data_IF_194442249531
#
_entry.id   IF_194442249531
#
_cell.length_a   1.000
_cell.length_b   1.000
_cell.length_c   1.000
_cell.angle_alpha   90.00
_cell.angle_beta   90.00
_cell.angle_gamma   90.00
#
_symmetry.space_group_name_H-M   'P 1'
#
loop_
_entity.id
_entity.type
_entity.pdbx_description
1 polymer ?
#
# COMPACT_ATOMS: atom_id res chain seq x y z
N UNK A 1 -41.56 -4.93 5.05
CA UNK A 1 -40.53 -5.67 5.67
C UNK A 1 -41.12 -7.26 6.18
N UNK A 2 -40.17 -7.98 5.81
CA UNK A 2 -40.95 -9.57 6.24
C UNK A 2 -40.28 -9.38 7.54
N UNK A 3 -40.96 -10.63 8.45
CA UNK A 3 -40.48 -10.48 9.77
C UNK A 3 -38.65 -10.78 10.30
N UNK A 4 -38.28 -11.88 9.28
CA UNK A 4 -36.98 -12.35 9.47
C UNK A 4 -36.03 -11.58 9.09
N UNK A 5 -36.27 -10.58 7.97
CA UNK A 5 -35.18 -9.63 7.53
C UNK A 5 -35.62 -8.39 8.92
N UNK A 6 -36.56 -8.63 9.40
CA UNK A 6 -36.11 -7.16 10.92
C UNK A 6 -35.56 -7.52 11.60
N UNK A 7 -36.06 -8.91 12.01
CA UNK A 7 -35.23 -9.71 13.13
C UNK A 7 -33.62 -9.49 12.80
N UNK A 8 -33.34 -9.71 11.87
CA UNK A 8 -32.06 -9.39 11.15
C UNK A 8 -31.50 -8.12 11.70
N UNK A 9 -32.13 -7.22 11.08
CA UNK A 9 -32.12 -5.97 11.04
C UNK A 9 -31.95 -5.52 12.60
N UNK A 10 -32.52 -5.66 13.58
CA UNK A 10 -32.62 -5.18 14.96
C UNK A 10 -31.49 -6.19 15.28
N UNK A 11 -30.76 -7.05 15.11
CA UNK A 11 -29.98 -7.78 15.85
C UNK A 11 -28.39 -7.37 14.92
N UNK A 12 -28.38 -6.24 14.19
CA UNK A 12 -27.56 -5.85 13.53
C UNK A 12 -27.24 -4.22 14.26
N UNK A 13 -28.47 -3.72 14.21
CA UNK A 13 -28.40 -2.87 15.47
C UNK A 13 -27.81 -2.77 16.09
N UNK A 14 -28.41 -3.82 17.36
CA UNK A 14 -27.92 -4.26 18.93
C UNK A 14 -26.63 -4.11 18.26
N UNK A 15 -25.86 -5.04 17.65
CA UNK A 15 -24.52 -5.19 17.43
C UNK A 15 -23.59 -4.12 17.63
N UNK A 16 -24.25 -3.13 16.87
CA UNK A 16 -23.61 -1.17 16.68
C UNK A 16 -23.03 -0.70 18.01
N UNK A 17 -24.21 -1.06 19.02
CA UNK A 17 -23.98 -0.54 20.51
C UNK A 17 -23.49 -1.19 21.45
N UNK A 18 -22.23 -0.76 22.18
CA UNK A 18 -21.72 -1.31 23.29
C UNK A 18 -22.18 -0.39 24.50
N UNK A 19 -23.31 -0.12 24.58
CA UNK A 19 -23.74 0.79 25.75
C UNK A 19 -25.35 0.32 25.31
N UNK A 20 -26.30 0.28 26.12
CA UNK A 20 -27.57 0.24 26.40
C UNK A 20 -28.51 1.41 25.63
N UNK A 21 -29.26 0.66 24.29
CA UNK A 21 -29.63 1.86 23.91
C UNK A 21 -31.57 1.41 24.01
N UNK A 22 -31.80 3.00 24.01
CA UNK A 22 -33.62 2.71 24.33
C UNK A 22 -34.57 2.18 22.90
N UNK A 23 -35.57 1.63 23.60
CA UNK A 23 -36.32 0.94 22.80
C UNK A 23 -37.24 2.06 22.48
N UNK A 24 -36.56 3.40 21.87
CA UNK A 24 -37.67 4.77 20.88
C UNK A 24 -36.95 4.89 19.69
N UNK A 25 -34.97 4.77 20.22
CA UNK A 25 -34.13 4.63 19.30
C UNK A 25 -34.14 3.76 18.37
N UNK A 26 -34.17 2.56 18.77
CA UNK A 26 -34.15 1.29 18.02
C UNK A 26 -34.93 1.04 16.82
N UNK A 27 -36.76 1.46 17.77
CA UNK A 27 -38.22 1.70 16.83
C UNK A 27 -37.49 2.67 16.09
N UNK A 28 -37.30 4.05 15.74
CA UNK A 28 -37.13 4.82 15.01
C UNK A 28 -36.02 4.72 13.42
N UNK A 29 -34.87 3.94 14.17
CA UNK A 29 -34.08 3.98 13.31
C UNK A 29 -34.52 2.23 12.15
N UNK A 30 -35.42 1.44 12.80
CA UNK A 30 -35.70 0.02 12.37
C UNK A 30 -36.75 0.71 11.29
N UNK A 31 -37.66 1.67 11.72
CA UNK A 31 -38.98 2.09 10.96
C UNK A 31 -40.15 1.38 11.55
N UNK A 32 -40.23 0.73 12.66
CA UNK A 32 -41.19 0.36 13.25
C UNK A 32 -41.65 0.58 14.46
N UNK A 33 -42.90 0.30 14.85
CA UNK A 33 -43.25 0.68 16.22
C UNK A 33 -42.94 0.28 17.45
N UNK A 34 -42.91 0.75 18.67
CA UNK A 34 -42.28 0.22 19.92
C UNK A 34 -42.43 -0.91 20.40
N UNK A 35 -44.00 -0.95 20.22
CA UNK A 35 -44.57 -2.61 20.08
C UNK A 35 -44.52 -3.83 19.26
N UNK A 36 -43.91 -3.57 18.26
CA UNK A 36 -43.19 -4.49 17.24
C UNK A 36 -41.99 -4.57 17.38
N UNK A 37 -41.27 -3.68 18.12
CA UNK A 37 -40.15 -4.17 18.06
C UNK A 37 -40.02 -4.60 19.65
N UNK A 38 -40.61 -4.40 20.84
CA UNK A 38 -40.52 -5.60 21.83
C UNK A 38 -41.01 -7.22 21.62
N UNK A 39 -42.02 -6.95 20.63
CA UNK A 39 -42.12 -8.64 20.14
C UNK A 39 -41.15 -9.22 19.06
N UNK A 40 -39.99 -8.48 18.67
CA UNK A 40 -39.02 -8.90 17.75
C UNK A 40 -38.26 -9.14 18.86
N UNK A 41 -38.05 -8.49 20.05
CA UNK A 41 -36.41 -8.80 20.53
C UNK A 41 -37.01 -9.42 21.72
N UNK A 42 -38.30 -9.77 21.98
CA UNK A 42 -38.77 -11.39 22.61
C UNK A 42 -38.69 -12.09 21.77
N UNK A 43 -38.73 -12.26 20.42
CA UNK A 43 -38.05 -13.04 19.28
C UNK A 43 -36.84 -13.69 19.29
N UNK A 44 -35.76 -13.11 19.44
CA UNK A 44 -34.61 -12.66 19.36
C UNK A 44 -34.11 -13.46 20.70
N UNK A 45 -34.67 -13.24 21.73
CA UNK A 45 -34.76 -13.80 22.71
C UNK A 45 -34.68 -15.51 22.74
N UNK A 46 -35.99 -15.81 22.57
CA UNK A 46 -36.60 -16.82 21.94
C UNK A 46 -35.27 -17.95 21.48
N UNK A 47 -34.77 -17.81 20.54
CA UNK A 47 -33.87 -18.00 19.77
C UNK A 47 -32.25 -18.16 20.25
N UNK A 48 -32.11 -17.36 21.38
CA UNK A 48 -30.87 -17.58 22.13
C UNK A 48 -29.98 -16.41 22.11
N UNK A 49 -30.48 -15.53 21.67
CA UNK A 49 -29.81 -14.09 21.67
C UNK A 49 -29.96 -13.52 23.16
N UNK A 50 -29.10 -13.49 24.36
CA UNK A 50 -28.90 -12.67 25.01
C UNK A 50 -28.38 -11.15 25.14
N UNK A 51 -30.16 -10.39 25.43
CA UNK A 51 -30.17 -8.90 25.18
C UNK A 51 -30.64 -8.67 27.05
N UNK A 52 -30.07 -8.33 27.10
CA UNK A 52 -30.06 -7.69 28.78
C UNK A 52 -31.08 -6.40 28.12
N UNK A 53 -31.71 -6.10 28.93
CA UNK A 53 -32.52 -4.49 29.41
C UNK A 53 -33.95 -4.80 29.30
N UNK A 54 -34.66 -3.53 29.96
CA UNK A 54 -36.17 -3.66 29.95
C UNK A 54 -36.70 -2.32 29.34
N UNK A 55 -37.71 -2.40 29.33
CA UNK A 55 -38.94 -1.13 28.76
C UNK A 55 -38.17 -0.06 29.52
N UNK A 56 -37.38 1.46 29.10
CA UNK A 56 -37.43 2.06 29.69
C UNK A 56 -35.55 2.15 30.39
N UNK A 57 -34.97 1.00 30.76
CA UNK A 57 -33.78 1.14 31.18
C UNK A 57 -32.72 0.83 29.46
N UNK A 58 -33.48 0.22 28.44
CA UNK A 58 -32.57 0.46 26.75
C UNK A 58 -32.53 -1.49 27.23
N UNK A 59 -31.59 -1.47 25.44
CA UNK A 59 -31.24 -2.83 25.27
C UNK A 59 -29.89 -3.17 25.05
N UNK A 60 -29.25 -4.04 25.49
CA UNK A 60 -27.68 -4.52 24.87
C UNK A 60 -27.79 -5.63 25.06
N UNK A 61 -26.67 -6.29 23.59
CA UNK A 61 -26.58 -7.42 23.59
C UNK A 61 -25.21 -7.85 24.21
N UNK A 62 -25.43 -9.11 24.96
CA UNK A 62 -24.38 -9.44 25.62
C UNK A 62 -23.35 -10.25 24.58
N UNK A 63 -21.70 -10.59 24.90
CA UNK A 63 -21.44 -11.16 24.22
C UNK A 63 -21.32 -13.02 24.71
N UNK A 64 -21.75 -13.69 23.80
CA UNK A 64 -21.74 -15.10 23.85
C UNK A 64 -20.75 -15.86 23.47
N UNK A 65 -20.17 -17.10 23.87
CA UNK A 65 -19.23 -17.99 23.96
C UNK A 65 -19.50 -18.85 22.69
N UNK A 66 -20.44 -18.30 21.96
CA UNK A 66 -20.62 -18.99 20.36
C UNK A 66 -20.91 -18.05 19.25
N UNK A 67 -19.75 -18.11 18.45
CA UNK A 67 -20.38 -16.93 17.05
C UNK A 67 -21.42 -17.40 16.68
N UNK A 68 -22.06 -16.44 16.45
CA UNK A 68 -23.78 -16.02 16.30
C UNK A 68 -23.79 -16.47 14.96
N UNK A 69 -24.95 -17.14 14.18
CA UNK A 69 -25.08 -16.96 12.53
C UNK A 69 -24.65 -16.50 12.31
N UNK A 70 -23.09 -16.28 11.48
CA UNK A 70 -22.60 -15.54 10.63
C UNK A 70 -23.04 -15.16 9.04
N UNK A 71 -23.68 -14.73 8.52
CA UNK A 71 -24.22 -14.57 7.05
C UNK A 71 -22.89 -13.97 6.33
N UNK A 72 -22.05 -14.76 5.74
CA UNK A 72 -20.73 -14.45 5.16
C UNK A 72 -21.17 -14.35 3.61
N UNK A 73 -20.76 -13.03 2.66
CA UNK A 73 -20.76 -13.03 1.74
C UNK A 73 -19.77 -13.84 0.80
N UNK A 74 -20.59 -14.08 -0.53
CA UNK A 74 -19.57 -15.38 -1.31
C UNK A 74 -17.70 -14.88 -1.56
N UNK A 75 -17.12 -13.73 -1.15
CA UNK A 75 -16.10 -13.45 -1.16
C UNK A 75 -15.59 -13.03 0.27
N UNK A 76 -16.65 -12.93 1.01
CA UNK A 76 -15.60 -13.05 2.50
C UNK A 76 -15.29 -14.41 2.88
N UNK A 77 -16.11 -15.77 2.12
CA UNK A 77 -16.08 -17.05 2.23
C UNK A 77 -14.67 -17.48 1.78
N UNK A 78 -14.25 -17.08 0.38
CA UNK A 78 -13.02 -17.32 -0.66
C UNK A 78 -11.75 -16.60 0.26
N UNK A 79 -11.91 -15.10 1.03
CA UNK A 79 -11.66 -14.92 1.34
C UNK A 79 -10.76 -15.65 2.85
N UNK A 80 -12.12 -16.10 3.92
CA UNK A 80 -11.65 -16.77 4.97
C UNK A 80 -11.09 -18.10 4.70
N UNK A 81 -11.44 -18.88 4.00
CA UNK A 81 -10.86 -19.88 2.98
C UNK A 81 -9.49 -19.70 2.70
N UNK A 82 -9.20 -18.85 1.71
CA UNK A 82 -7.86 -18.46 1.62
C UNK A 82 -6.92 -18.10 2.45
N UNK A 83 -7.52 -17.54 3.91
CA UNK A 83 -6.42 -17.05 4.59
C UNK A 83 -6.54 -18.27 5.47
N UNK A 84 -7.42 -19.25 5.97
CA UNK A 84 -7.16 -20.51 6.93
C UNK A 84 -6.40 -21.28 6.26
N UNK A 85 -6.41 -21.40 4.76
CA UNK A 85 -5.08 -22.28 3.85
C UNK A 85 -4.05 -22.00 3.91
N UNK A 86 -3.35 -20.53 4.02
CA UNK A 86 -2.67 -19.72 4.58
C UNK A 86 -1.87 -20.05 5.48
N UNK A 87 -2.29 -20.17 6.53
CA UNK A 87 -1.96 -20.35 8.14
C UNK A 87 -1.62 -21.74 8.20
N UNK A 88 -2.90 -22.85 7.85
CA UNK A 88 -2.26 -24.32 7.38
C UNK A 88 -1.37 -24.35 6.57
N UNK A 89 -0.28 -23.89 5.77
CA UNK A 89 1.20 -23.92 5.14
C UNK A 89 1.82 -23.20 5.61
N UNK A 90 1.94 -21.89 6.20
CA UNK A 90 2.61 -20.90 6.68
C UNK A 90 3.31 -20.95 8.35
N UNK A 91 2.46 -21.62 9.27
CA UNK A 91 2.67 -21.24 10.17
C UNK A 91 2.91 -22.83 10.86
N UNK A 92 3.06 -22.61 12.15
CA UNK A 92 3.47 -24.07 12.97
C UNK A 92 2.20 -25.27 12.83
N UNK A 93 2.59 -26.41 13.41
CA UNK A 93 1.53 -27.46 13.37
C UNK A 93 0.59 -27.29 13.58
N UNK A 94 0.69 -26.46 15.06
CA UNK A 94 -0.29 -26.31 16.03
C UNK A 94 -1.42 -25.20 15.49
N UNK A 95 -1.34 -24.68 14.95
CA UNK A 95 -1.98 -23.18 14.42
C UNK A 95 -2.75 -23.81 12.65
N UNK A 96 -1.72 -25.18 11.92
CA UNK A 96 -2.43 -25.26 10.68
C UNK A 96 -3.46 -26.67 11.18
N UNK A 97 -3.24 -27.28 12.50
CA UNK A 97 -4.76 -27.91 12.92
C UNK A 97 -5.72 -27.04 12.80
N UNK A 98 -5.45 -26.28 13.88
CA UNK A 98 -6.33 -25.06 14.71
C UNK A 98 -7.07 -24.78 13.05
N UNK A 99 -6.25 -24.56 11.86
CA UNK A 99 -6.70 -23.48 10.84
C UNK A 99 -7.61 -24.50 9.98
N UNK A 100 -6.84 -25.89 9.87
CA UNK A 100 -7.93 -26.98 9.72
C UNK A 100 -9.96 -27.50 9.73
N UNK A 101 -9.04 -27.09 11.59
CA UNK A 101 -10.39 -27.17 12.53
C UNK A 101 -11.58 -26.12 11.94
N UNK A 102 -11.28 -24.81 11.81
CA UNK A 102 -11.73 -23.83 11.73
C UNK A 102 -12.66 -23.93 10.04
N UNK A 103 -11.46 -24.57 9.20
CA UNK A 103 -12.12 -24.66 7.78
C UNK A 103 -13.37 -25.77 7.57
N UNK A 104 -12.81 -26.90 8.65
CA UNK A 104 -14.10 -27.82 8.59
C UNK A 104 -15.49 -27.51 9.40
N UNK A 105 -15.10 -26.48 10.14
CA UNK A 105 -16.38 -26.06 10.88
C UNK A 105 -17.26 -24.73 9.89
N UNK A 106 -16.10 -24.19 9.42
CA UNK A 106 -16.96 -22.98 8.70
C UNK A 106 -17.96 -24.40 7.25
N UNK A 107 -17.09 -25.13 6.68
CA UNK A 107 -17.62 -25.72 5.85
C UNK A 107 -18.89 -26.37 5.99
N UNK A 108 -18.97 -27.13 7.39
CA UNK A 108 -20.43 -27.69 8.10
C UNK A 108 -21.84 -27.36 8.04
N UNK A 109 -21.20 -25.44 8.13
CA UNK A 109 -22.13 -24.63 8.23
C UNK A 109 -22.97 -24.09 6.91
N UNK A 110 -22.17 -24.70 5.84
CA UNK A 110 -22.92 -23.52 4.94
C UNK A 110 -23.78 -24.61 4.13
N UNK A 111 -24.54 -24.13 3.20
CA UNK A 111 -25.62 -24.22 2.40
C UNK A 111 -25.25 -25.34 0.82
N UNK A 112 -25.20 -26.06 0.63
CA UNK A 112 -24.52 -27.22 -0.36
C UNK A 112 -23.72 -26.90 -1.89
N UNK A 113 -24.28 -25.32 -2.27
CA UNK A 113 -24.09 -24.51 -3.44
C UNK A 113 -22.65 -23.78 -2.89
N UNK A 114 -22.35 -23.36 -1.78
CA UNK A 114 -21.54 -22.36 -1.10
C UNK A 114 -20.73 -23.50 -0.88
N UNK A 115 -20.93 -24.53 -0.31
CA UNK A 115 -20.09 -25.58 -0.17
C UNK A 115 -19.20 -26.50 -0.95
N UNK A 116 -19.54 -26.37 -1.98
CA UNK A 116 -19.16 -27.15 -3.10
C UNK A 116 -18.27 -26.04 -3.63
N UNK A 117 -18.82 -24.61 -3.89
CA UNK A 117 -17.93 -23.63 -4.53
C UNK A 117 -16.65 -23.16 -3.63
N UNK A 118 -16.32 -23.48 -2.11
CA UNK A 118 -15.53 -23.11 -1.82
C UNK A 118 -14.74 -24.03 -1.38
N UNK A 119 -15.16 -25.79 -1.61
CA UNK A 119 -14.25 -26.92 -2.20
C UNK A 119 -13.16 -26.79 -3.46
N UNK A 120 -14.04 -26.17 -4.43
CA UNK A 120 -13.65 -25.79 -5.44
C UNK A 120 -12.91 -24.79 -5.98
N UNK A 121 -12.66 -23.73 -4.85
CA UNK A 121 -12.32 -22.36 -4.78
C UNK A 121 -10.81 -22.51 -6.16
N UNK A 122 -10.75 -21.59 -6.80
CA UNK A 122 -9.20 -21.90 -8.02
C UNK A 122 -8.40 -21.07 -7.00
N UNK A 123 -8.23 -20.78 -5.91
CA UNK A 123 -7.65 -19.96 -4.91
C UNK A 123 -6.56 -21.27 -4.25
N UNK A 124 -5.27 -21.36 -5.12
CA UNK A 124 -4.26 -21.86 -4.29
C UNK A 124 -2.85 -20.96 -3.65
N UNK A 125 -2.82 -21.80 -2.34
CA UNK A 125 -1.70 -21.09 -1.69
C UNK A 125 -0.94 -21.95 -1.94
N UNK A 126 0.42 -21.71 -2.85
CA UNK A 126 1.44 -22.43 -3.13
C UNK A 126 2.47 -23.22 -2.13
N UNK A 127 3.78 -23.40 -2.59
CA UNK A 127 4.40 -24.35 -1.93
C UNK A 127 4.66 -22.84 -0.26
N UNK A 128 5.38 -23.26 0.20
CA UNK A 128 6.39 -22.21 1.00
C UNK A 128 7.46 -21.87 0.70
N UNK A 129 8.13 -20.86 0.69
CA UNK A 129 9.99 -21.42 0.66
C UNK A 129 10.24 -21.79 1.57
N UNK A 130 10.36 -23.36 2.06
CA UNK A 130 10.89 -23.98 3.23
C UNK A 130 11.96 -23.74 3.46
N UNK A 131 12.39 -23.39 4.55
CA UNK A 131 14.05 -23.40 4.84
C UNK A 131 13.78 -24.24 6.01
N UNK A 132 14.29 -25.54 6.37
CA UNK A 132 14.60 -26.24 7.46
C UNK A 132 14.75 -24.81 8.97
N UNK A 133 13.24 -25.13 9.98
CA UNK A 133 13.18 -24.35 10.89
C UNK A 133 13.99 -25.05 12.10
N UNK A 134 14.80 -25.31 12.74
CA UNK A 134 15.64 -25.92 14.23
C UNK A 134 14.47 -25.60 14.93
N UNK A 135 13.82 -24.43 15.37
CA UNK A 135 13.49 -24.37 16.64
C UNK A 135 11.36 -23.73 16.33
N UNK A 136 11.16 -24.81 17.26
CA UNK A 136 9.17 -24.64 16.96
C UNK A 136 8.89 -23.52 16.76
N UNK A 137 8.02 -22.83 15.76
CA UNK A 137 7.05 -21.19 16.11
C UNK A 137 6.15 -21.48 17.49
N UNK A 138 5.91 -22.80 18.33
CA UNK A 138 5.11 -23.00 18.91
C UNK A 138 5.79 -22.37 20.28
N UNK A 139 7.07 -22.76 20.22
CA UNK A 139 8.09 -22.13 21.61
C UNK A 139 7.93 -20.60 21.96
N UNK A 140 8.49 -20.05 20.15
CA UNK A 140 8.24 -18.53 20.37
C UNK A 140 7.06 -17.89 20.60
N UNK A 141 5.77 -18.68 20.40
CA UNK A 141 4.52 -17.91 20.34
C UNK A 141 4.31 -17.98 21.85
N UNK A 142 4.47 -19.48 22.55
CA UNK A 142 3.78 -19.43 24.18
C UNK A 142 4.93 -18.44 24.92
N UNK A 143 6.32 -18.02 24.51
CA UNK A 143 7.28 -17.45 25.03
C UNK A 143 6.69 -15.63 24.98
N UNK A 144 6.31 -15.27 24.00
CA UNK A 144 5.37 -14.20 23.85
C UNK A 144 3.90 -14.39 24.64
N UNK A 145 2.79 -15.46 24.60
CA UNK A 145 1.96 -15.09 25.23
C UNK A 145 2.42 -15.31 26.44
N UNK A 146 3.18 -15.62 26.92
CA UNK A 146 3.84 -15.77 28.40
C UNK A 146 4.42 -14.49 28.94
N UNK A 147 5.06 -13.67 28.07
CA UNK A 147 5.59 -12.24 28.21
C UNK A 147 6.83 -13.02 28.85
N UNK A 148 7.56 -13.98 28.39
CA UNK A 148 8.97 -14.54 29.09
C UNK A 148 9.32 -14.21 28.29
N UNK A 149 11.14 -14.02 28.94
CA UNK A 149 12.66 -13.80 28.49
C UNK A 149 13.07 -14.68 27.40
N UNK A 150 13.31 -14.92 26.49
CA UNK A 150 13.58 -16.38 25.67
C UNK A 150 15.05 -15.86 25.50
N UNK A 151 15.93 -16.80 25.44
CA UNK A 151 17.50 -17.21 25.54
C UNK A 151 17.67 -17.84 23.86
N UNK A 152 17.84 -17.06 22.86
CA UNK A 152 18.30 -17.37 21.42
C UNK A 152 20.17 -17.72 21.33
N UNK A 153 20.34 -18.74 20.48
CA UNK A 153 21.51 -19.00 19.62
C UNK A 153 21.29 -18.81 18.78
N UNK A 154 21.81 -17.72 17.95
CA UNK A 154 21.65 -16.96 16.12
C UNK A 154 22.43 -16.92 15.93
N UNK A 155 22.21 -17.70 13.93
CA UNK A 155 23.29 -16.94 13.20
C UNK A 155 23.12 -15.97 12.10
N UNK A 156 24.05 -15.34 12.19
CA UNK A 156 23.27 -13.92 11.20
C UNK A 156 23.66 -14.16 9.83
N UNK A 157 23.64 -13.52 8.88
CA UNK A 157 23.26 -13.60 7.54
C UNK A 157 25.17 -13.91 7.03
N UNK A 158 26.10 -13.94 7.83
CA UNK A 158 27.53 -13.67 7.77
C UNK A 158 28.17 -14.82 8.36
N UNK A 159 27.01 -15.66 8.36
CA UNK A 159 27.41 -16.70 9.43
C UNK A 159 28.13 -16.77 10.62
N UNK A 160 28.08 -15.95 11.05
CA UNK A 160 28.18 -15.70 12.49
C UNK A 160 27.53 -15.48 13.92
N UNK A 161 27.75 -16.77 14.63
CA UNK A 161 27.00 -17.13 15.60
C UNK A 161 27.26 -16.15 17.33
N UNK A 162 26.03 -15.97 17.66
CA UNK A 162 26.02 -15.25 18.47
C UNK A 162 24.66 -15.94 19.32
N UNK A 163 25.08 -15.42 20.94
CA UNK A 163 23.69 -15.60 22.00
C UNK A 163 23.12 -14.63 22.68
N UNK A 164 22.19 -14.64 22.76
CA UNK A 164 21.47 -13.38 23.32
C UNK A 164 19.85 -13.82 23.72
N UNK A 165 19.85 -12.72 24.81
CA UNK A 165 18.99 -12.88 25.76
C UNK A 165 17.87 -11.49 25.13
N UNK A 166 16.80 -12.28 24.46
CA UNK A 166 15.47 -11.17 23.93
C UNK A 166 13.99 -11.21 25.03
N UNK A 167 13.22 -10.18 24.54
CA UNK A 167 12.02 -9.93 24.94
C UNK A 167 11.38 -10.24 24.40
N UNK A 168 10.76 -11.32 23.41
CA UNK A 168 9.96 -11.58 22.52
C UNK A 168 8.29 -10.76 22.28
N UNK A 169 7.59 -9.95 21.59
CA UNK A 169 6.74 -9.78 21.57
C UNK A 169 5.83 -10.15 21.01
N UNK A 170 6.43 -10.18 19.10
CA UNK A 170 5.57 -10.28 18.27
C UNK A 170 6.78 -10.71 17.31
N UNK A 171 5.57 -12.16 16.29
CA UNK A 171 5.98 -12.59 15.43
C UNK A 171 5.32 -12.25 13.99
N UNK A 172 6.24 -11.63 12.82
CA UNK A 172 5.94 -11.24 11.53
C UNK A 172 5.78 -12.32 10.30
N UNK A 173 4.90 -12.69 9.76
CA UNK A 173 5.31 -13.38 8.85
C UNK A 173 5.05 -12.47 7.21
N UNK A 174 6.39 -12.96 6.76
CA UNK A 174 6.26 -12.37 5.42
C UNK A 174 6.41 -13.42 4.49
N UNK A 175 6.06 -13.25 2.83
CA UNK A 175 5.85 -14.10 2.10
C UNK A 175 6.86 -15.22 2.13
N UNK A 176 8.40 -14.57 1.90
CA UNK A 176 9.32 -16.15 2.15
C UNK A 176 10.43 -15.80 3.42
N UNK A 177 9.60 -15.10 4.45
CA UNK A 177 10.68 -15.44 5.94
C UNK A 177 9.73 -14.76 7.18
N UNK A 178 10.23 -15.43 7.82
CA UNK A 178 9.09 -15.21 9.51
C UNK A 178 10.20 -14.50 10.24
N UNK A 179 9.97 -13.86 10.59
CA UNK A 179 10.82 -12.93 11.51
C UNK A 179 10.22 -12.83 13.25
N UNK A 180 11.14 -13.34 14.65
CA UNK A 180 10.65 -12.75 16.06
C UNK A 180 11.33 -11.75 15.94
N UNK A 181 10.26 -10.47 16.89
CA UNK A 181 10.54 -8.81 16.97
C UNK A 181 10.79 -9.12 18.58
N UNK A 182 11.89 -8.99 18.90
CA UNK A 182 12.08 -8.46 20.57
C UNK A 182 12.68 -7.39 20.83
N UNK A 183 13.00 -7.26 22.31
CA UNK A 183 14.01 -6.38 22.73
C UNK A 183 15.78 -6.82 22.63
N UNK A 184 16.39 -6.31 22.16
CA UNK A 184 17.60 -7.54 22.47
C UNK A 184 18.33 -7.07 23.65
N UNK A 185 18.64 -7.61 24.70
CA UNK A 185 19.32 -6.87 26.47
C UNK A 185 21.07 -6.81 25.78
N UNK A 186 21.63 -7.62 24.72
CA UNK A 186 22.84 -7.27 24.56
C UNK A 186 23.21 -5.88 23.50
N UNK A 187 22.17 -5.54 22.87
CA UNK A 187 22.07 -4.52 22.17
C UNK A 187 21.65 -3.34 22.53
N UNK A 188 20.49 -3.38 23.36
CA UNK A 188 20.18 -2.44 24.16
C UNK A 188 19.03 -1.50 23.08
N UNK A 189 18.02 -2.55 22.32
CA UNK A 189 17.77 -2.14 21.30
C UNK A 189 16.83 -3.30 20.68
N UNK A 190 15.53 -2.63 20.26
CA UNK A 190 14.62 -3.48 19.11
C UNK A 190 15.38 -3.82 17.96
N UNK A 191 15.34 -5.33 17.76
CA UNK A 191 16.01 -6.32 16.58
C UNK A 191 14.82 -7.09 16.30
N UNK A 192 15.00 -7.87 14.89
CA UNK A 192 14.08 -8.23 13.88
C UNK A 192 15.03 -9.94 13.83
N UNK A 193 14.81 -10.81 14.44
CA UNK A 193 15.52 -12.22 14.18
C UNK A 193 15.09 -13.34 13.08
N UNK A 194 15.12 -13.99 12.40
CA UNK A 194 14.75 -14.16 10.87
C UNK A 194 14.49 -15.89 12.22
N UNK A 195 13.38 -16.38 12.03
CA UNK A 195 13.47 -17.21 12.59
C UNK A 195 13.29 -18.74 12.10
N UNK A 196 14.44 -18.90 11.15
CA UNK A 196 15.45 -20.11 10.33
C UNK A 196 16.32 -19.64 10.57
N UNK A 197 16.79 -18.90 11.30
CA UNK A 197 18.19 -18.44 11.44
C UNK A 197 18.41 -18.66 13.13
N UNK A 198 17.48 -18.98 13.62
CA UNK A 198 17.54 -19.58 15.02
C UNK A 198 17.78 -20.91 15.33
N UNK A 199 19.44 -21.38 16.03
CA UNK A 199 20.28 -22.37 16.04
C UNK A 199 19.24 -23.21 17.16
N UNK A 200 19.06 -22.39 18.08
CA UNK A 200 17.89 -23.08 19.55
C UNK A 200 17.46 -21.75 20.32
N UNK A 201 16.64 -21.86 21.17
CA UNK A 201 15.24 -21.13 21.48
C UNK A 201 15.09 -21.98 23.00
N UNK A 202 15.80 -21.22 24.54
CA UNK A 202 15.39 -21.78 25.49
C UNK A 202 14.08 -20.57 26.40
N UNK A 203 13.10 -20.82 26.78
CA UNK A 203 11.71 -19.67 27.16
C UNK A 203 12.86 -19.90 28.91
N UNK A 204 12.71 -18.56 28.94
CA UNK A 204 13.56 -18.54 30.59
C UNK A 204 11.74 -18.46 31.29
N UNK A 205 11.93 -18.94 32.91
CA UNK A 205 10.68 -18.81 33.84
C UNK A 205 11.13 -16.94 34.10
N UNK A 206 11.75 -16.12 34.14
CA UNK A 206 11.85 -14.46 34.11
C UNK A 206 10.65 -14.41 33.07
N UNK A 207 9.79 -12.98 33.66
CA UNK A 207 8.78 -12.63 32.77
C UNK A 207 10.07 -11.32 32.03
N UNK A 208 10.08 -10.73 31.51
CA UNK A 208 10.42 -9.46 30.58
C UNK A 208 9.36 -8.23 31.55
N UNK A 209 10.21 -7.03 32.47
CA UNK A 209 9.79 -6.23 32.95
C UNK A 209 8.81 -5.12 32.24
N UNK A 210 8.57 -5.28 31.04
CA UNK A 210 7.77 -4.33 30.73
C UNK A 210 6.37 -5.06 29.79
N UNK A 211 5.32 -4.26 29.53
CA UNK A 211 4.42 -5.06 29.16
C UNK A 211 4.13 -5.06 27.46
N UNK A 212 3.80 -6.36 27.23
CA UNK A 212 4.07 -6.68 25.69
C UNK A 212 3.34 -5.78 24.66
N UNK A 213 2.16 -4.84 24.79
CA UNK A 213 1.44 -4.10 24.60
C UNK A 213 2.81 -2.65 24.46
N UNK A 214 3.47 -2.11 24.94
CA UNK A 214 3.94 -1.01 25.57
C UNK A 214 5.25 -1.60 24.93
N UNK A 215 5.75 -2.76 24.81
CA UNK A 215 7.30 -3.04 23.85
C UNK A 215 6.70 -2.87 22.28
N UNK A 216 5.72 -3.23 22.13
CA UNK A 216 4.38 -3.07 20.53
C UNK A 216 4.34 -2.30 19.98
N UNK A 217 4.03 -1.19 20.79
CA UNK A 217 3.82 0.51 20.61
C UNK A 217 5.34 1.20 20.31
N UNK A 218 5.94 1.01 21.61
CA UNK A 218 7.33 1.48 21.34
C UNK A 218 8.46 1.31 20.05
N UNK A 219 7.93 -0.38 19.96
CA UNK A 219 8.89 -0.67 18.54
C UNK A 219 8.10 -0.16 17.54
N UNK A 220 6.77 0.07 17.12
CA UNK A 220 6.24 0.72 16.06
C UNK A 220 6.73 2.09 16.14
N UNK A 221 6.73 2.79 16.85
CA UNK A 221 6.98 4.01 17.33
C UNK A 221 8.28 4.25 16.40
N UNK A 222 9.36 3.44 17.26
CA UNK A 222 10.57 3.59 16.44
C UNK A 222 10.78 2.74 15.25
N UNK A 223 9.85 2.06 14.67
CA UNK A 223 10.04 1.99 12.97
C UNK A 223 8.90 3.36 12.57
N UNK A 224 8.48 3.75 13.14
CA UNK A 224 7.39 5.71 12.40
C UNK A 224 8.41 6.64 12.45
N UNK A 225 8.37 7.45 11.74
CA UNK A 225 8.66 8.67 11.49
C UNK A 225 7.91 9.46 12.86
N UNK A 226 8.49 10.68 13.37
CA UNK A 226 7.48 11.02 14.24
C UNK A 226 6.03 11.75 13.73
N UNK A 227 5.77 11.87 12.53
CA UNK A 227 4.62 11.98 12.13
C UNK A 227 3.50 10.93 11.64
N UNK A 228 3.41 9.69 12.89
CA UNK A 228 2.50 9.12 12.57
C UNK A 228 2.49 7.96 14.13
N UNK A 229 1.24 8.02 14.31
CA UNK A 229 0.66 7.06 15.97
C UNK A 229 0.25 5.62 15.84
N UNK A 230 0.62 5.04 17.16
CA UNK A 230 0.32 3.93 16.96
C UNK A 230 -1.14 3.38 16.88
N UNK A 231 -1.90 4.25 16.95
CA UNK A 231 -3.37 4.20 16.64
C UNK A 231 -4.16 3.59 15.29
N UNK A 232 -2.80 3.72 14.32
CA UNK A 232 -3.25 3.58 12.78
C UNK A 232 -2.80 1.95 12.92
N UNK A 233 -1.92 1.02 13.53
CA UNK A 233 -1.91 -0.25 13.65
C UNK A 233 -2.87 -1.09 14.48
N UNK A 234 -3.14 -0.20 15.74
CA UNK A 234 -3.96 -1.25 16.88
C UNK A 234 -5.78 -1.07 16.35
N UNK A 235 -5.73 -0.56 15.67
CA UNK A 235 -7.65 -0.48 15.09
C UNK A 235 -8.22 -0.76 14.38
N UNK A 236 -8.08 -2.37 13.28
CA UNK A 236 -8.24 -2.55 11.97
C UNK A 236 -9.13 -3.43 12.22
N UNK A 237 -9.86 -3.60 13.27
CA UNK A 237 -11.29 -3.87 13.86
C UNK A 237 -12.47 -3.17 14.41
N UNK A 238 -13.39 -2.70 13.33
CA UNK A 238 -14.62 -1.97 13.53
C UNK A 238 -14.93 -0.68 12.49
N UNK A 239 -16.16 -1.36 11.93
CA UNK A 239 -17.00 -0.39 11.04
C UNK A 239 -16.18 0.62 9.76
N UNK A 240 -15.54 -0.66 9.00
CA UNK A 240 -15.35 0.54 7.74
C UNK A 240 -17.16 0.34 6.82
N UNK A 241 -17.89 1.31 7.63
CA UNK A 241 -19.01 2.01 6.99
C UNK A 241 -19.80 3.41 7.43
N UNK A 242 -18.79 4.43 8.47
CA UNK A 242 -19.25 5.44 8.32
C UNK A 242 -18.05 5.91 7.68
N UNK A 243 -17.83 6.52 6.45
CA UNK A 243 -17.63 7.73 5.61
C UNK A 243 -15.74 7.45 5.87
N UNK A 244 -14.80 7.02 5.45
CA UNK A 244 -13.53 7.07 5.41
C UNK A 244 -13.22 8.46 4.56
N UNK A 245 -13.61 9.63 5.04
CA UNK A 245 -12.72 11.12 4.43
C UNK A 245 -11.67 11.76 5.18
N UNK A 246 -11.01 10.34 5.24
CA UNK A 246 -9.50 10.90 5.34
C UNK A 246 -8.36 10.87 4.02
N UNK A 247 -8.72 11.86 3.35
CA UNK A 247 -8.70 12.40 2.10
C UNK A 247 -6.82 11.88 2.12
N UNK A 248 -6.87 11.03 0.74
CA UNK A 248 -5.59 11.19 0.13
C UNK A 248 -4.90 12.22 0.18
N UNK A 249 -3.97 12.32 0.99
CA UNK A 249 -2.71 13.43 0.79
C UNK A 249 -1.85 12.96 0.44
N UNK A 250 -1.18 13.75 -0.71
CA UNK A 250 0.03 13.52 -1.87
C UNK A 250 0.54 14.64 -1.11
N UNK A 251 1.40 14.31 -0.83
CA UNK A 251 2.74 15.49 -0.55
C UNK A 251 3.74 15.58 -2.17
N UNK A 252 4.08 16.20 -2.74
CA UNK A 252 4.93 16.42 -4.34
C UNK A 252 6.06 16.96 -4.08
N UNK A 253 7.50 16.43 -3.71
CA UNK A 253 8.67 17.41 -3.63
C UNK A 253 9.01 17.63 -5.22
N UNK A 254 9.00 18.70 -5.25
CA UNK A 254 9.65 19.25 -7.19
C UNK A 254 10.55 20.77 -6.90
N UNK A 255 11.30 20.70 -7.79
CA UNK A 255 11.84 21.65 -8.43
C UNK A 255 11.00 22.41 -9.90
N UNK A 256 10.55 23.90 -9.74
CA UNK A 256 9.99 24.25 -11.41
C UNK A 256 10.87 23.88 -12.24
N UNK A 257 11.73 24.18 -12.12
CA UNK A 257 13.71 23.95 -13.59
C UNK A 257 13.84 22.65 -13.57
N UNK A 258 12.91 21.49 -12.95
CA UNK A 258 13.10 20.13 -13.01
C UNK A 258 12.57 19.04 -13.71
N UNK A 259 12.92 18.30 -14.06
CA UNK A 259 11.69 17.06 -14.81
C UNK A 259 10.66 16.96 -13.73
N UNK A 260 10.99 17.74 -12.73
CA UNK A 260 9.45 17.35 -12.00
C UNK A 260 7.87 17.79 -12.26
N UNK A 261 8.27 18.65 -13.62
CA UNK A 261 6.69 18.89 -14.33
C UNK A 261 6.70 17.65 -15.15
N UNK A 262 6.75 16.64 -15.65
CA UNK A 262 6.12 15.27 -15.95
C UNK A 262 5.27 14.65 -14.69
N UNK A 263 5.68 14.97 -13.38
CA UNK A 263 4.93 14.74 -12.33
C UNK A 263 3.82 15.84 -11.95
N UNK A 264 4.28 16.91 -12.05
CA UNK A 264 3.36 17.92 -11.81
C UNK A 264 2.09 18.13 -13.31
N UNK A 265 2.24 17.71 -14.19
CA UNK A 265 1.66 17.16 -15.22
C UNK A 265 0.56 16.03 -15.20
N UNK A 266 1.04 14.69 -14.49
CA UNK A 266 0.75 13.74 -14.12
C UNK A 266 -0.56 14.02 -12.76
N UNK A 267 -0.21 14.94 -11.91
CA UNK A 267 -0.91 15.05 -10.46
C UNK A 267 -2.37 15.70 -10.88
N UNK A 268 -2.17 17.03 -11.87
CA UNK A 268 -2.96 17.72 -12.74
C UNK A 268 -3.82 17.03 -13.44
N UNK A 269 -3.65 15.78 -13.92
CA UNK A 269 -4.77 15.00 -14.73
C UNK A 269 -5.46 13.93 -14.20
N UNK A 270 -4.96 13.52 -12.67
CA UNK A 270 -5.44 12.71 -12.04
C UNK A 270 -6.78 13.47 -11.27
N UNK A 271 -6.45 14.90 -10.96
CA UNK A 271 -7.39 15.85 -10.39
C UNK A 271 -7.89 15.66 -9.13
N UNK A 272 -6.46 15.06 -8.30
CA UNK A 272 -6.88 14.35 -6.74
C UNK A 272 -6.21 16.24 -5.99
N UNK A 273 -5.81 16.60 -4.99
CA UNK A 273 -5.72 17.13 -4.12
C UNK A 273 -4.15 16.70 -3.87
N UNK A 274 -3.67 17.59 -3.56
CA UNK A 274 -2.04 17.46 -3.20
C UNK A 274 -1.05 18.63 -2.94
N UNK A 275 -0.12 19.20 -1.95
CA UNK A 275 0.56 19.60 -1.26
C UNK A 275 2.02 19.80 -1.91
N UNK A 276 2.40 20.79 -2.40
CA UNK A 276 3.98 20.94 -3.55
C UNK A 276 5.30 21.20 -2.04
N UNK A 277 5.77 20.54 -2.71
CA UNK A 277 7.28 21.15 -1.47
C UNK A 277 8.45 21.60 -2.24
N UNK A 278 8.37 22.51 -2.45
CA UNK A 278 9.85 22.91 -3.53
C UNK A 278 11.06 23.36 -2.94
N UNK A 279 11.93 22.24 -3.58
CA UNK A 279 13.56 22.27 -3.21
C UNK A 279 14.18 22.94 -4.15
N UNK A 280 15.46 24.11 -3.09
CA UNK A 280 15.70 24.44 -3.89
C UNK A 280 17.11 23.01 -4.10
N UNK A 281 17.84 23.76 -5.92
CA UNK A 281 19.07 22.90 -5.91
C UNK A 281 20.25 22.95 -4.80
N UNK A 282 21.05 21.91 -4.63
CA UNK A 282 21.89 22.01 -3.72
C UNK A 282 21.69 21.58 -2.13
N UNK A 283 22.20 22.03 -1.62
CA UNK A 283 22.24 21.85 0.00
C UNK A 283 20.80 21.48 0.56
N UNK A 284 19.35 22.13 0.04
CA UNK A 284 17.83 21.78 0.41
C UNK A 284 17.76 20.42 0.31
N UNK A 285 18.26 19.96 -1.07
CA UNK A 285 18.38 18.83 -1.76
C UNK A 285 18.93 17.50 -1.03
N UNK A 286 20.23 17.78 -0.45
CA UNK A 286 20.82 17.05 0.35
C UNK A 286 20.90 16.62 2.20
N UNK A 287 19.15 17.86 2.04
CA UNK A 287 18.72 17.53 3.85
C UNK A 287 19.08 16.32 4.22
N UNK A 288 19.26 15.97 5.38
CA UNK A 288 18.81 14.37 5.99
C UNK A 288 17.47 14.39 6.01
N UNK A 289 16.66 15.07 6.06
CA UNK A 289 15.03 14.88 6.15
C UNK A 289 14.64 14.69 4.89
N UNK A 290 15.27 15.42 3.43
CA UNK A 290 14.88 14.92 2.61
C UNK A 290 15.29 13.90 1.82
N UNK A 291 16.66 13.40 2.10
CA UNK A 291 17.65 12.72 1.57
C UNK A 291 16.74 10.78 2.21
N UNK A 292 16.11 10.78 3.00
CA UNK A 292 14.81 10.18 4.20
C UNK A 292 13.29 9.75 3.31
N UNK A 293 13.27 10.43 2.50
CA UNK A 293 12.24 10.79 1.03
C UNK A 293 13.05 10.24 -0.14
N UNK A 294 14.10 10.78 -0.22
CA UNK A 294 14.60 10.46 -2.04
C UNK A 294 16.43 10.15 -1.28
N UNK A 295 16.97 9.16 -1.47
CA UNK A 295 18.18 8.59 -0.59
C UNK A 295 19.18 9.29 -1.80
N UNK A 296 18.97 9.54 -3.24
CA UNK A 296 19.31 10.34 -4.58
C UNK A 296 20.08 11.79 -4.17
N UNK A 297 19.15 12.31 -3.20
CA UNK A 297 18.56 13.66 -3.39
C UNK A 297 18.37 14.16 -4.55
N UNK A 298 17.17 14.17 -4.93
CA UNK A 298 16.75 14.14 -6.56
C UNK A 298 15.11 14.84 -6.49
N UNK A 299 14.86 15.16 -7.65
CA UNK A 299 13.26 14.90 -7.59
C UNK A 299 13.16 14.66 -9.00
N UNK A 300 11.79 14.65 -9.52
CA UNK A 300 10.07 14.37 -8.25
C UNK A 300 10.24 13.75 -7.38
N UNK A 301 9.73 13.51 -6.40
CA UNK A 301 9.66 12.32 -5.20
C UNK A 301 8.45 12.54 -4.95
N UNK A 302 6.96 11.58 -4.55
CA UNK A 302 5.93 11.75 -3.91
C UNK A 302 5.47 11.20 -2.73
N UNK A 303 5.11 11.47 -1.29
CA UNK A 303 4.78 10.52 -0.29
C UNK A 303 3.35 11.11 -0.67
N UNK A 304 2.51 9.41 -0.44
CA UNK A 304 0.78 9.54 -0.69
C UNK A 304 0.64 8.41 1.02
N UNK A 305 -0.14 9.65 1.54
CA UNK A 305 -0.10 8.67 3.36
C UNK A 305 1.36 8.20 3.30
N UNK A 306 1.73 7.04 3.96
CA UNK A 306 2.61 6.37 4.08
C UNK A 306 3.95 5.86 3.25
N UNK A 307 3.37 5.71 1.73
CA UNK A 307 4.13 5.38 0.67
C UNK A 307 5.15 6.47 -0.14
N UNK A 308 6.03 6.06 0.01
CA UNK A 308 6.94 7.31 -0.88
C UNK A 308 7.51 6.17 -1.95
N UNK A 309 7.51 6.79 -3.35
CA UNK A 309 7.22 6.87 -4.24
C UNK A 309 8.27 7.85 -5.29
N UNK A 310 9.52 7.70 -5.68
CA UNK A 310 10.51 7.81 -6.15
C UNK A 310 10.71 7.89 -8.19
N UNK A 311 11.47 7.87 -9.33
CA UNK A 311 11.66 7.74 -10.36
C UNK A 311 10.16 8.38 -10.94
N UNK A 312 10.18 9.51 -11.87
CA UNK A 312 9.17 10.15 -12.33
C UNK A 312 8.09 9.23 -13.09
N UNK A 313 8.85 8.14 -14.02
CA UNK A 313 7.89 7.13 -15.03
C UNK A 313 7.53 6.23 -13.81
N UNK A 314 7.42 6.07 -12.22
CA UNK A 314 7.40 5.30 -11.42
C UNK A 314 6.55 5.67 -10.50
N UNK A 315 6.21 6.82 -10.67
CA UNK A 315 5.26 8.08 -9.85
C UNK A 315 4.22 8.21 -11.31
N UNK A 316 4.01 8.23 -12.11
CA UNK A 316 3.19 8.50 -13.14
C UNK A 316 2.39 6.63 -13.13
N UNK A 317 3.26 5.28 -13.28
CA UNK A 317 2.54 4.22 -13.44
C UNK A 317 1.30 4.14 -11.91
N UNK A 318 2.63 4.51 -11.08
CA UNK A 318 1.62 4.60 -9.23
C UNK A 318 0.64 5.59 -9.13
N UNK A 319 0.38 6.78 -9.97
CA UNK A 319 -0.54 7.32 -9.60
C UNK A 319 -1.94 7.31 -10.46
N UNK A 320 -1.31 6.08 -11.85
CA UNK A 320 -2.27 5.69 -13.07
C UNK A 320 -3.30 4.57 -12.25
N UNK A 321 -2.63 3.89 -11.49
CA UNK A 321 -3.14 2.60 -11.07
C UNK A 321 -3.79 3.10 -9.74
N UNK A 322 -3.36 3.40 -8.83
CA UNK A 322 -3.93 4.61 -7.66
C UNK A 322 -4.92 5.00 -7.72
N UNK A 323 -5.56 6.13 -8.66
CA UNK A 323 -6.18 6.84 -8.97
C UNK A 323 -6.95 6.20 -10.52
N UNK A 324 -7.65 4.85 -10.47
CA UNK A 324 -8.25 4.47 -11.89
C UNK A 324 -9.52 4.94 -11.93
N UNK A 325 -9.95 6.00 -11.62
CA UNK A 325 -11.18 6.95 -11.93
C UNK A 325 -10.84 8.09 -13.12
N UNK A 326 -9.07 8.33 -13.19
CA UNK A 326 -8.83 9.28 -13.90
C UNK A 326 -8.50 8.60 -15.36
N UNK A 327 -8.68 7.33 -15.49
CA UNK A 327 -8.62 6.48 -16.63
C UNK A 327 -7.06 6.50 -17.53
N UNK A 328 -6.27 6.94 -16.70
CA UNK A 328 -4.64 7.02 -16.88
C UNK A 328 -3.84 5.40 -17.52
N UNK A 329 -4.46 4.38 -16.71
CA UNK A 329 -3.86 2.97 -16.81
C UNK A 329 -5.06 2.50 -18.01
N UNK A 330 -4.46 1.53 -19.02
CA UNK A 330 -5.36 1.19 -19.75
C UNK A 330 -6.11 -0.63 -19.00
N UNK A 331 -6.99 -0.98 -20.03
CA UNK A 331 -7.57 -2.66 -19.35
C UNK A 331 -6.15 -3.16 -20.02
N UNK A 332 -6.29 -4.47 -19.15
CA UNK A 332 -5.54 -5.76 -18.46
C UNK A 332 -4.53 -5.86 -19.59
N UNK A 333 -5.13 -5.85 -21.14
CA UNK A 333 -4.69 -6.52 -22.49
C UNK A 333 -4.16 -5.70 -23.06
N UNK A 334 -4.24 -4.11 -22.94
CA UNK A 334 -3.62 -3.25 -23.37
C UNK A 334 -2.19 -2.90 -22.89
N UNK A 335 -2.20 -3.26 -21.71
CA UNK A 335 -0.81 -3.25 -20.51
C UNK A 335 0.27 -2.99 -21.24
N UNK A 336 0.50 -4.26 -22.02
CA UNK A 336 1.91 -4.64 -22.88
C UNK A 336 2.36 -3.12 -23.43
N UNK A 337 1.40 -2.78 -24.31
CA UNK A 337 1.93 -1.37 -24.97
C UNK A 337 2.43 -0.44 -24.13
N UNK A 338 0.99 -0.13 -23.01
CA UNK A 338 1.75 0.72 -21.81
C UNK A 338 3.07 0.96 -21.19
N UNK A 339 2.81 -0.27 -20.68
CA UNK A 339 4.67 -0.50 -19.73
C UNK A 339 5.50 -0.80 -21.02
N UNK A 340 5.87 -1.07 -21.88
CA UNK A 340 6.96 -0.79 -22.83
C UNK A 340 7.18 0.59 -23.35
N UNK A 341 5.98 1.39 -23.49
CA UNK A 341 6.48 2.97 -23.58
C UNK A 341 6.75 3.48 -22.48
N UNK A 342 6.16 3.83 -21.42
CA UNK A 342 6.77 3.81 -20.21
C UNK A 342 7.94 4.02 -20.06
N UNK A 343 8.34 2.14 -19.70
CA UNK A 343 9.66 2.24 -19.68
C UNK A 343 10.85 2.12 -20.78
N UNK A 344 10.16 2.28 -21.83
CA UNK A 344 11.24 2.58 -23.31
C UNK A 344 11.34 4.29 -23.17
N UNK A 345 10.80 4.89 -22.74
CA UNK A 345 11.41 6.29 -22.29
C UNK A 345 12.47 6.13 -21.01
N UNK A 346 11.67 5.71 -20.15
CA UNK A 346 12.60 6.17 -18.93
C UNK A 346 13.96 5.77 -19.17
N UNK A 347 14.07 4.46 -19.93
CA UNK A 347 15.23 3.34 -19.92
C UNK A 347 16.28 3.88 -21.29
N UNK A 348 15.77 3.58 -22.03
CA UNK A 348 16.30 3.72 -23.77
C UNK A 348 16.51 5.73 -24.12
N UNK A 349 15.35 6.16 -23.91
CA UNK A 349 15.42 7.61 -24.57
C UNK A 349 16.06 8.28 -23.27
N UNK A 350 15.41 8.13 -22.37
CA UNK A 350 16.86 9.33 -21.20
C UNK A 350 18.08 9.27 -20.85
N UNK A 351 18.42 8.18 -21.05
CA UNK A 351 19.84 7.50 -21.30
C UNK A 351 20.93 8.30 -22.80
N UNK A 352 19.65 8.05 -23.83
CA UNK A 352 20.87 7.97 -24.89
C UNK A 352 20.35 10.28 -25.22
N UNK A 353 19.22 10.67 -25.17
CA UNK A 353 19.41 12.20 -24.47
C UNK A 353 20.04 12.43 -23.64
N UNK A 354 20.58 12.05 -22.28
CA UNK A 354 21.36 12.57 -21.31
C UNK A 354 22.82 12.41 -22.10
N UNK A 355 23.16 11.19 -22.57
CA UNK A 355 24.40 11.04 -23.44
C UNK A 355 25.00 12.06 -24.26
N UNK A 356 23.78 12.05 -25.65
CA UNK A 356 23.64 13.36 -26.35
C UNK A 356 23.91 14.99 -25.77
N UNK A 357 23.24 15.13 -24.72
CA UNK A 357 23.27 16.48 -24.34
C UNK A 357 25.13 16.72 -23.80
N UNK A 358 24.92 15.45 -22.77
CA UNK A 358 26.82 15.43 -22.47
C UNK A 358 27.87 15.73 -23.72
N UNK A 359 27.47 15.73 -24.73
CA UNK A 359 28.27 15.47 -26.28
C UNK A 359 28.89 14.17 -26.19
N UNK A 360 28.84 13.19 -25.66
CA UNK A 360 29.15 11.77 -25.01
C UNK A 360 28.37 11.47 -26.59
N UNK A 361 29.56 10.60 -27.77
CA UNK A 361 28.83 9.81 -28.56
C UNK A 361 29.54 8.10 -28.25
N UNK A 362 28.35 7.34 -28.60
CA UNK A 362 28.86 6.01 -28.02
C UNK A 362 29.66 5.31 -29.77
N UNK A 363 30.51 4.54 -29.07
CA UNK A 363 30.83 3.84 -30.26
C UNK A 363 30.16 2.24 -30.21
N UNK A 364 30.46 1.44 -31.72
CA UNK A 364 29.65 0.29 -31.45
C UNK A 364 29.97 -0.82 -30.54
N UNK A 365 31.10 -0.82 -29.32
CA UNK A 365 31.27 -1.36 -28.09
C UNK A 365 30.34 -1.24 -27.15
N UNK A 366 30.48 0.04 -26.98
CA UNK A 366 29.35 0.93 -26.19
C UNK A 366 28.15 0.75 -26.03
N UNK A 367 27.48 0.60 -27.98
CA UNK A 367 26.09 0.22 -27.70
C UNK A 367 25.96 -1.37 -27.37
N UNK A 368 26.52 -2.17 -27.35
CA UNK A 368 26.43 -3.67 -27.07
C UNK A 368 26.69 -3.45 -25.16
N UNK A 369 27.03 -2.13 -24.96
CA UNK A 369 26.77 -2.77 -23.26
C UNK A 369 25.63 -1.55 -22.75
N UNK A 370 25.62 -0.16 -23.35
CA UNK A 370 24.38 0.56 -23.15
C UNK A 370 22.81 -0.16 -23.26
N UNK A 371 22.22 -0.44 -22.49
CA UNK A 371 20.49 -0.93 -22.79
C UNK A 371 19.77 0.37 -23.49
N UNK A 372 20.34 1.63 -23.86
CA UNK A 372 19.97 2.35 -25.08
C UNK A 372 20.18 2.39 -26.28
N UNK A 373 21.10 1.56 -26.43
CA UNK A 373 21.77 1.22 -28.55
C UNK A 373 22.18 2.91 -28.54
N UNK A 374 22.22 2.92 -30.10
CA UNK A 374 22.22 4.34 -30.55
C UNK A 374 21.47 5.65 -30.29
N UNK A 375 21.75 6.58 -30.46
CA UNK A 375 20.99 7.67 -30.18
C UNK A 375 19.77 7.93 -31.68
N UNK A 376 20.20 7.83 -32.82
CA UNK A 376 19.60 7.55 -34.10
C UNK A 376 18.46 5.83 -33.66
N UNK A 377 18.96 5.16 -33.66
CA UNK A 377 18.15 4.14 -33.01
C UNK A 377 17.04 4.26 -32.12
N UNK A 378 17.23 5.34 -30.95
CA UNK A 378 16.39 5.69 -30.14
C UNK A 378 15.58 6.44 -30.84
N UNK A 379 15.81 7.64 -31.32
CA UNK A 379 15.51 8.71 -32.12
C UNK A 379 14.28 7.57 -32.81
N UNK A 380 14.47 7.08 -33.77
CA UNK A 380 13.80 5.99 -34.87
C UNK A 380 12.71 5.36 -34.48
N UNK A 381 13.12 4.94 -33.52
CA UNK A 381 12.16 3.67 -32.62
C UNK A 381 10.92 5.18 -32.06
N UNK A 382 11.12 5.76 -31.16
CA UNK A 382 10.61 6.69 -30.49
C UNK A 382 9.88 7.17 -32.06
N UNK A 383 10.25 7.72 -33.31
CA UNK A 383 9.59 8.42 -34.49
C UNK A 383 8.21 7.72 -34.80
N UNK A 384 8.73 6.00 -35.28
CA UNK A 384 7.81 5.30 -35.41
C UNK A 384 6.81 4.92 -34.71
N UNK A 385 6.93 5.11 -33.33
CA UNK A 385 5.79 4.78 -31.91
C UNK A 385 5.20 6.12 -32.26
N UNK A 386 5.48 6.89 -32.56
CA UNK A 386 4.20 8.37 -32.76
C UNK A 386 3.67 8.41 -34.27
N UNK A 387 4.09 8.18 -34.75
CA UNK A 387 3.65 8.43 -36.26
C UNK A 387 2.46 8.05 -36.65
N UNK A 388 1.58 9.02 -36.97
CA UNK A 388 0.21 8.75 -37.20
C UNK A 388 -0.58 8.54 -36.17
N UNK A 389 -0.06 8.49 -35.34
CA UNK A 389 -0.89 8.25 -33.96
C UNK A 389 -1.34 9.17 -33.08
N UNK A 390 -2.51 9.16 -32.34
CA UNK A 390 -2.78 10.23 -31.29
C UNK A 390 -2.75 9.71 -29.72
N UNK A 391 -2.14 8.68 -29.15
CA UNK A 391 -1.69 8.12 -28.23
C UNK A 391 -0.52 7.11 -28.64
N UNK A 392 0.29 7.09 -27.61
CA UNK A 392 1.67 5.94 -27.87
C UNK A 392 1.30 4.52 -27.70
N UNK A 393 0.06 4.56 -26.67
CA UNK A 393 -0.26 3.14 -26.21
C UNK A 393 -1.82 2.13 -26.27
N UNK A 394 -2.20 3.12 -27.45
CA UNK A 394 -3.63 2.57 -28.04
C UNK A 394 -4.14 3.58 -28.60
N UNK A 395 -5.67 3.13 -28.29
CA UNK A 395 -6.52 4.64 -28.44
C UNK A 395 -6.99 5.73 -27.56
N UNK A 396 -6.77 5.72 -26.53
CA UNK A 396 -6.99 6.60 -24.84
C UNK A 396 -5.51 7.35 -24.61
N UNK A 397 -6.07 8.47 -24.02
CA UNK A 397 -5.05 8.73 -23.33
C UNK A 397 -4.37 8.00 -21.53
N UNK A 398 -3.39 8.47 -21.63
CA UNK A 398 -2.60 7.21 -20.40
C UNK A 398 -1.42 7.99 -20.15
N UNK A 399 -1.05 7.75 -18.89
CA UNK A 399 0.38 7.77 -18.14
C UNK A 399 1.49 7.99 -18.87
N UNK A 400 1.61 6.87 -19.68
CA UNK A 400 2.52 6.57 -20.78
C UNK A 400 2.63 7.97 -21.82
N UNK A 401 1.34 8.83 -22.06
CA UNK A 401 1.34 9.85 -23.03
C UNK A 401 1.79 11.25 -22.72
N UNK A 402 2.16 10.91 -20.90
CA UNK A 402 1.94 12.00 -19.69
C UNK A 402 3.74 11.98 -20.26
N UNK A 403 3.94 10.63 -19.81
CA UNK A 403 5.53 10.87 -19.79
C UNK A 403 6.47 10.87 -21.31
N UNK A 404 5.75 10.10 -22.24
CA UNK A 404 6.53 10.15 -23.52
C UNK A 404 6.61 11.34 -24.39
N UNK A 405 5.32 12.06 -23.90
CA UNK A 405 4.81 13.58 -24.11
C UNK A 405 5.94 14.73 -24.14
N UNK A 406 5.90 14.41 -22.79
CA UNK A 406 6.58 15.53 -21.70
C UNK A 406 8.17 15.73 -22.73
N UNK A 407 8.96 14.14 -22.42
CA UNK A 407 10.22 13.94 -23.37
C UNK A 407 10.26 14.40 -24.48
N UNK A 408 9.01 13.95 -25.18
CA UNK A 408 9.19 14.74 -26.56
C UNK A 408 9.10 15.92 -26.97
N UNK A 409 8.09 16.77 -26.26
CA UNK A 409 7.72 18.05 -26.28
C UNK A 409 9.07 19.20 -25.45
N UNK A 410 9.56 19.06 -24.43
CA UNK A 410 10.77 19.72 -23.58
C UNK A 410 12.10 18.97 -24.17
N UNK A 411 12.48 17.47 -24.89
CA UNK A 411 12.98 17.35 -25.82
C UNK A 411 13.30 18.15 -27.08
N UNK A 412 12.50 18.81 -27.42
CA UNK A 412 12.35 19.74 -29.06
C UNK A 412 12.45 21.00 -28.56
N UNK A 413 12.24 21.04 -27.30
CA UNK A 413 12.03 22.95 -26.73
C UNK A 413 13.78 23.25 -26.17
N UNK A 414 14.68 22.04 -25.52
CA UNK A 414 15.91 22.35 -25.23
C UNK A 414 16.92 21.77 -26.42
N UNK A 415 16.33 21.28 -27.44
CA UNK A 415 17.35 20.67 -28.60
C UNK A 415 17.82 19.61 -28.21
N UNK A 416 17.55 18.77 -27.31
CA UNK A 416 18.15 17.50 -26.88
C UNK A 416 17.62 16.40 -27.66
N UNK A 417 16.21 16.63 -28.13
CA UNK A 417 15.68 15.70 -29.20
C UNK A 417 15.54 16.57 -30.48
N UNK A 418 16.15 16.12 -31.65
CA UNK A 418 15.72 17.02 -32.86
C UNK A 418 14.01 16.76 -33.09
N UNK A 419 14.17 17.86 -34.30
CA UNK A 419 12.42 18.12 -34.42
C UNK A 419 12.13 17.83 -35.30
N UNK A 420 10.87 16.85 -35.50
CA UNK A 420 10.64 15.82 -36.53
C UNK A 420 9.10 15.73 -36.94
N UNK A 421 8.38 15.47 -37.91
CA UNK A 421 7.23 15.84 -38.47
C UNK A 421 6.23 14.81 -37.66
N UNK A 422 6.77 13.76 -37.56
CA UNK A 422 5.51 12.64 -36.31
C UNK A 422 6.20 13.21 -34.74
N UNK A 423 6.87 14.12 -34.35
CA UNK A 423 7.09 14.93 -32.76
C UNK A 423 6.55 15.96 -32.74
N UNK A 424 6.31 16.62 -33.45
CA UNK A 424 5.64 17.91 -33.87
C UNK A 424 4.32 17.52 -33.85
N UNK A 425 3.51 16.63 -34.32
CA UNK A 425 2.06 16.20 -34.35
C UNK A 425 2.10 15.16 -33.45
N UNK A 426 2.61 14.56 -32.92
CA UNK A 426 2.42 14.10 -31.31
C UNK A 426 2.17 14.76 -30.32
N UNK A 427 3.08 15.36 -30.26
CA UNK A 427 3.11 16.58 -29.28
C UNK A 427 1.98 17.70 -29.39
N UNK A 428 1.99 18.19 -30.25
CA UNK A 428 0.63 19.50 -30.96
C UNK A 428 -0.90 18.88 -30.29
N UNK A 429 -0.73 17.42 -30.34
CA UNK A 429 -2.05 16.45 -29.84
C UNK A 429 -2.05 16.59 -27.97
N UNK A 430 -0.57 17.09 -27.10
CA UNK A 430 -1.01 16.75 -25.83
C UNK A 430 -0.61 17.52 -25.05
N UNK A 431 -0.19 18.86 -25.81
CA UNK A 431 0.17 19.88 -25.30
C UNK A 431 -1.03 21.01 -24.13
N UNK A 432 -1.83 21.09 -25.30
CA UNK A 432 -3.49 21.92 -25.38
C UNK A 432 -3.97 21.22 -24.38
N UNK A 433 -3.85 19.87 -23.68
CA UNK A 433 -4.51 19.60 -22.68
C UNK A 433 -4.57 20.25 -21.35
N UNK A 434 -5.74 20.57 -20.70
CA UNK A 434 -6.10 21.54 -19.80
C UNK A 434 -5.00 21.36 -18.39
N UNK A 435 -5.16 19.71 -18.27
CA UNK A 435 -4.26 20.09 -17.22
C UNK A 435 -2.56 20.46 -17.11
N UNK A 436 -1.69 19.91 -18.36
CA UNK A 436 -0.90 20.20 -19.01
C UNK A 436 -0.98 21.24 -19.10
N UNK A 437 -1.92 22.28 -19.50
CA UNK A 437 -1.81 24.17 -19.37
C UNK A 437 -1.66 24.87 -18.28
N UNK A 438 -2.18 23.89 -17.19
CA UNK A 438 -2.03 24.34 -15.32
C UNK A 438 -0.69 24.04 -14.97
N UNK A 439 0.02 22.78 -15.00
CA UNK A 439 1.02 22.55 -14.86
C UNK A 439 2.14 23.55 -15.73
N UNK A 440 2.45 23.65 -16.75
CA UNK A 440 2.86 24.90 -17.88
C UNK A 440 2.88 26.16 -17.03
N UNK A 441 1.49 26.65 -16.69
CA UNK A 441 1.38 27.74 -16.31
C UNK A 441 2.08 28.35 -14.99
N UNK A 442 2.09 26.79 -14.24
CA UNK A 442 2.82 26.97 -12.99
C UNK A 442 4.63 27.02 -13.17
N UNK A 443 4.86 26.18 -13.85
CA UNK A 443 6.23 26.47 -14.26
C UNK A 443 6.88 27.75 -14.77
N UNK A 444 5.74 28.29 -15.65
CA UNK A 444 6.26 29.71 -16.56
C UNK A 444 6.28 30.92 -15.42
N UNK A 445 5.50 31.06 -13.84
CA UNK A 445 5.18 31.55 -13.04
C UNK A 445 6.90 31.63 -12.51
N UNK A 446 6.81 30.28 -11.80
CA UNK A 446 8.01 29.93 -10.83
C UNK A 446 9.21 30.59 -11.59
N UNK A 447 9.48 30.65 -13.10
CA UNK A 447 10.47 30.70 -14.04
C UNK A 447 10.95 32.28 -14.28
N UNK A 448 9.28 33.18 -14.06
CA UNK A 448 9.72 34.58 -13.67
C UNK A 448 10.14 35.37 -12.46
N UNK A 449 9.15 34.49 -11.45
CA UNK A 449 9.79 34.53 -10.00
C UNK A 449 11.41 34.62 -9.96
N UNK A 450 11.98 33.45 -10.71
CA UNK A 450 13.54 33.38 -10.22
C UNK A 450 14.52 34.18 -10.95
N UNK A 451 14.13 34.91 -12.36
CA UNK A 451 14.59 35.86 -13.18
C UNK A 451 14.37 37.34 -12.13
N UNK A 452 13.73 37.04 -11.58
CA UNK A 452 13.14 38.45 -10.67
C UNK A 452 13.68 38.35 -9.83
N UNK A 453 14.15 37.70 -9.02
CA UNK A 453 14.85 37.09 -8.06
C UNK A 453 16.86 37.07 -7.81
N UNK A 454 17.08 36.74 -9.25
CA UNK A 454 18.09 36.69 -9.79
C UNK A 454 18.68 37.58 -10.13
N UNK A 455 18.25 39.07 -10.52
CA UNK A 455 18.41 40.56 -11.24
C UNK A 455 18.28 41.25 -9.79
N UNK A 456 18.04 40.53 -8.71
CA UNK A 456 18.16 41.90 -7.55
C UNK A 456 19.30 41.85 -7.09
N UNK A 457 20.25 40.44 -6.91
CA UNK A 457 21.56 40.55 -6.11
C UNK A 457 22.30 42.17 -6.85
N UNK A 458 22.71 42.37 -5.62
CA UNK A 458 23.78 43.98 -6.18
C UNK A 458 25.10 43.24 -6.51
N UNK A 459 25.76 43.94 -7.42
CA UNK A 459 26.95 43.66 -8.06
C UNK A 459 28.02 44.14 -6.99
N UNK A 460 28.65 43.07 -5.97
CA UNK A 460 29.92 43.72 -5.29
C UNK A 460 30.76 44.02 -6.33
#
# INVERSE_FOLDING_TARGET
MSRTTRLLELMQVLRRHRRPVSGNALARELGVSLRTLYRDIASLRAIGAEIDGEPGMGYLLRPGLMLPPLMFTEEELEALALGLRWVGRRADDGLSLAAGDALAKLTAVLPGELRHRMQDSALWVGPGWERPQVVDLETLRRAIRRERKLHIDYRDQQGKRSSRLIWPFAIAFFESTRLVVGWCELRQAFRSFRTDRIEAASPLEERYPRARAVLEREWLDSLLPESVSVESYAGATSNRREECHMQHDIVFYTNPLSRAGIVHWMLEEIGQPYRMEVLEFGAPMKSPTYLAVNPMGKVPAIRHGDTVVTEAAAICAYLAETFPEAGLLPAAEARGDYYRWLFFAAGPVEMALSLKHAGFSLTAEHEMQFGCGSYEAVVETLAKAVAGRRYIAGDTFTAADVYVGSHIGWGMQFGTLERRPEFEAYWAGLRDRPANRRSEAYIAEAMQAQAAAGSAQPTS
#
